data_IF_797250523106
#
_entry.id   IF_797250523106
#
_cell.length_a   1.000
_cell.length_b   1.000
_cell.length_c   1.000
_cell.angle_alpha   90.00
_cell.angle_beta   90.00
_cell.angle_gamma   90.00
#
_symmetry.space_group_name_H-M   'P 1'
#
loop_
_entity.id
_entity.type
_entity.pdbx_description
1 polymer ?
#
# COMPACT_ATOMS: atom_id res chain seq x y z
N UNK A 1 -3.65 -6.58 0.45
CA UNK A 1 -2.46 -6.73 1.34
C UNK A 1 -1.61 -7.49 1.10
N UNK A 2 -2.06 -8.28 0.96
CA UNK A 2 -0.94 -9.88 0.92
C UNK A 2 0.13 -9.37 -0.15
N UNK A 3 -0.36 -9.37 -1.80
CA UNK A 3 0.68 -8.65 -2.80
C UNK A 3 1.43 -7.83 -2.36
N UNK A 4 0.90 -6.90 -1.64
CA UNK A 4 1.85 -5.29 -1.25
C UNK A 4 3.36 -6.02 -0.03
N UNK A 5 2.37 -7.04 0.64
CA UNK A 5 3.70 -7.36 1.43
C UNK A 5 4.44 -8.48 0.88
N UNK A 6 4.48 -9.06 0.12
CA UNK A 6 5.15 -9.96 -0.68
C UNK A 6 5.63 -9.77 -1.72
N UNK A 7 5.69 -8.14 -2.06
CA UNK A 7 6.27 -7.43 -2.83
C UNK A 7 7.30 -6.34 -1.87
N UNK A 8 7.17 -6.38 -0.86
CA UNK A 8 7.80 -5.47 0.18
C UNK A 8 7.71 -4.01 0.01
N UNK A 9 6.63 -3.91 -0.60
CA UNK A 9 5.32 -2.66 -1.05
C UNK A 9 4.37 -2.20 0.69
N UNK A 10 4.20 -0.62 0.36
CA UNK A 10 3.63 -0.29 1.17
C UNK A 10 2.19 0.18 0.53
N UNK A 11 1.35 0.22 1.21
CA UNK A 11 -0.41 0.66 0.81
C UNK A 11 -0.78 1.97 1.15
N UNK A 12 -1.35 2.98 0.54
CA UNK A 12 -2.09 4.30 0.88
C UNK A 12 -3.74 3.55 1.09
N UNK A 13 -4.42 3.98 1.82
CA UNK A 13 -6.48 3.01 2.58
C UNK A 13 -6.81 4.26 2.48
N UNK A 14 -7.28 4.49 1.14
CA UNK A 14 -8.60 5.75 0.87
C UNK A 14 -9.59 4.95 1.72
N UNK A 15 -10.17 5.65 2.79
CA UNK A 15 -11.69 5.13 3.27
C UNK A 15 -12.06 6.00 4.28
N UNK A 16 -13.66 6.09 4.30
CA UNK A 16 -14.43 6.70 5.58
C UNK A 16 -14.32 6.04 6.61
N UNK A 17 -14.53 7.47 7.45
CA UNK A 17 -14.25 6.97 8.91
C UNK A 17 -15.32 5.48 9.64
N UNK A 18 -15.05 4.91 10.14
CA UNK A 18 -15.71 3.73 11.25
C UNK A 18 -15.47 2.49 9.95
N UNK A 19 -14.80 2.00 9.07
CA UNK A 19 -14.61 1.12 8.52
C UNK A 19 -13.40 0.06 8.94
N UNK A 20 -13.64 -0.21 10.13
CA UNK A 20 -12.52 -1.35 10.89
C UNK A 20 -11.16 -1.27 10.19
N UNK A 21 -10.72 -0.32 9.81
CA UNK A 21 -9.30 -0.11 9.27
C UNK A 21 -8.18 -0.61 10.50
N UNK A 22 -8.40 -0.38 11.36
CA UNK A 22 -7.41 -0.33 12.38
C UNK A 22 -7.60 -1.84 13.13
N UNK A 23 -8.98 -2.91 13.06
CA UNK A 23 -9.16 -3.84 13.30
C UNK A 23 -8.30 -4.77 11.90
N UNK A 24 -8.47 -3.94 11.15
CA UNK A 24 -8.32 -4.91 9.51
C UNK A 24 -6.24 -5.35 9.77
N UNK A 25 -5.81 -3.98 10.32
CA UNK A 25 -3.93 -4.05 10.25
C UNK A 25 -3.64 -4.60 11.37
N UNK A 26 -4.42 -4.59 12.35
CA UNK A 26 -4.30 -4.90 13.66
C UNK A 26 -4.47 -6.96 13.16
N UNK A 27 -5.36 -7.17 13.05
CA UNK A 27 -5.50 -8.70 12.28
C UNK A 27 -4.41 -8.99 11.64
N UNK A 28 -4.14 -8.34 10.65
CA UNK A 28 -3.19 -8.83 9.68
C UNK A 28 -1.91 -8.97 10.00
N UNK A 29 -1.17 -7.85 11.33
CA UNK A 29 0.15 -8.20 11.81
C UNK A 29 -0.10 -9.10 12.87
N UNK A 30 -0.91 -9.61 13.63
CA UNK A 30 -1.37 -10.66 14.58
C UNK A 30 -1.19 -12.44 13.79
N UNK A 31 -1.36 -12.14 12.77
CA UNK A 31 -1.50 -13.47 12.12
C UNK A 31 0.21 -13.52 11.34
N UNK A 32 0.90 -12.87 11.02
CA UNK A 32 1.75 -12.85 10.99
C UNK A 32 2.91 -13.03 12.07
N UNK A 33 2.65 -12.86 13.04
CA UNK A 33 2.99 -13.13 14.06
C UNK A 33 3.95 -11.90 13.99
N UNK A 34 4.34 -10.48 13.94
CA UNK A 34 5.25 -9.26 13.99
C UNK A 34 4.73 -8.45 14.91
N UNK A 35 5.79 -7.71 15.06
CA UNK A 35 5.24 -5.97 15.69
C UNK A 35 4.16 -5.15 14.93
N UNK A 36 3.60 -4.67 15.93
CA UNK A 36 2.35 -3.95 15.19
C UNK A 36 2.47 -2.43 16.26
N UNK A 37 2.84 -1.29 14.97
CA UNK A 37 2.59 0.31 15.88
C UNK A 37 1.34 0.72 15.50
N UNK A 38 0.92 1.99 15.90
CA UNK A 38 -0.34 2.54 15.28
C UNK A 38 0.55 4.15 15.55
N UNK A 39 0.84 5.34 14.52
CA UNK A 39 0.60 6.82 14.61
C UNK A 39 -0.73 7.21 14.04
N UNK A 40 -1.38 8.33 14.49
CA UNK A 40 -2.26 8.87 14.44
C UNK A 40 -1.54 10.24 13.80
N UNK A 41 -1.65 10.73 12.71
CA UNK A 41 -1.16 12.14 12.00
C UNK A 41 -2.01 13.22 12.07
N UNK A 42 -1.80 14.00 13.06
CA UNK A 42 -2.47 15.23 13.40
C UNK A 42 -1.95 16.05 13.25
N UNK A 43 -2.32 18.00 13.55
CA UNK A 43 -1.34 18.78 12.61
C UNK A 43 -0.25 18.80 13.07
N UNK A 44 -0.03 18.68 14.43
CA UNK A 44 1.42 19.22 15.59
C UNK A 44 1.87 17.76 15.50
N UNK A 45 1.90 16.72 14.95
CA UNK A 45 2.86 15.82 15.11
C UNK A 45 4.17 16.02 14.24
N UNK A 46 5.31 15.87 15.03
CA UNK A 46 6.80 16.44 14.78
C UNK A 46 7.10 15.36 13.92
N UNK A 47 8.18 15.31 13.12
CA UNK A 47 8.95 14.21 12.64
C UNK A 47 9.77 13.53 13.23
N UNK A 48 10.35 13.39 14.78
CA UNK A 48 10.47 13.22 15.91
C UNK A 48 9.58 12.34 16.47
N UNK A 49 8.32 12.39 16.47
CA UNK A 49 7.40 11.48 16.70
C UNK A 49 7.11 10.42 16.04
N UNK A 50 7.75 10.66 14.53
CA UNK A 50 7.64 9.31 13.92
C UNK A 50 8.95 8.61 13.69
N UNK A 51 9.92 8.97 13.71
CA UNK A 51 11.88 8.34 13.92
C UNK A 51 12.01 8.33 14.99
N UNK A 52 11.69 8.96 15.65
CA UNK A 52 12.22 8.85 17.44
C UNK A 52 13.20 10.30 17.56
N UNK A 53 13.43 10.43 18.77
CA UNK A 53 14.37 11.09 19.39
C UNK A 53 14.71 10.35 20.90
N UNK A 54 16.43 11.73 20.65
CA UNK A 54 17.21 11.26 22.24
C UNK A 54 16.73 12.27 23.20
N UNK A 55 16.05 11.62 24.00
CA UNK A 55 15.55 12.40 25.21
C UNK A 55 16.71 12.28 26.36
N UNK A 56 16.82 13.36 27.12
CA UNK A 56 17.44 13.34 28.44
C UNK A 56 16.65 12.58 29.39
N UNK A 57 17.07 11.48 29.94
CA UNK A 57 16.04 11.15 31.29
C UNK A 57 17.20 11.46 32.24
N UNK A 58 16.33 12.55 33.54
CA UNK A 58 17.00 13.05 34.66
C UNK A 58 17.10 12.00 35.71
N UNK A 59 17.03 10.26 35.79
CA UNK A 59 17.19 9.84 36.98
C UNK A 59 18.50 8.97 36.25
N UNK A 60 19.13 8.62 34.87
CA UNK A 60 19.96 8.22 34.23
C UNK A 60 21.03 9.28 34.59
N UNK A 61 20.96 10.46 33.96
CA UNK A 61 21.42 11.62 33.52
C UNK A 61 22.43 11.48 32.26
N UNK A 62 21.55 10.46 31.26
CA UNK A 62 22.27 10.03 30.11
C UNK A 62 21.06 10.77 29.34
N UNK A 63 21.83 10.61 28.18
CA UNK A 63 20.20 11.01 26.55
C UNK A 63 20.55 9.74 26.13
N UNK A 64 18.98 9.13 26.20
CA UNK A 64 18.42 8.04 25.97
C UNK A 64 17.96 7.98 24.46
N UNK A 65 17.79 6.96 23.78
CA UNK A 65 17.03 6.78 22.54
C UNK A 65 15.66 6.29 22.82
N UNK A 66 14.79 7.20 22.22
CA UNK A 66 13.13 6.61 22.38
C UNK A 66 13.09 6.71 20.88
N UNK A 67 12.92 5.21 20.12
CA UNK A 67 12.66 5.30 18.95
C UNK A 67 11.20 5.41 18.40
N UNK A 68 11.18 5.91 17.30
CA UNK A 68 9.38 5.71 16.85
C UNK A 68 8.89 5.06 16.38
N UNK A 69 7.64 5.33 16.20
CA UNK A 69 6.81 3.98 15.64
C UNK A 69 7.07 3.43 14.61
N UNK A 70 7.97 4.31 14.13
CA UNK A 70 8.20 3.62 11.91
C UNK A 70 9.39 2.36 12.92
N UNK A 71 9.90 2.10 13.91
CA UNK A 71 10.62 1.06 14.57
C UNK A 71 9.62 -0.56 14.80
N UNK A 72 8.99 -0.55 13.76
CA UNK A 72 8.06 -1.84 13.90
C UNK A 72 7.92 -2.83 12.44
N UNK A 73 7.18 -3.42 12.33
CA UNK A 73 7.01 -4.62 11.11
C UNK A 73 5.74 -3.90 10.66
N UNK A 74 4.73 -3.63 11.05
CA UNK A 74 3.51 -3.45 10.21
C UNK A 74 3.50 -1.96 10.86
N UNK A 75 3.37 -0.72 10.34
CA UNK A 75 2.89 0.67 10.42
C UNK A 75 1.81 0.80 10.15
N UNK A 76 0.53 1.10 11.25
CA UNK A 76 -0.68 1.92 10.69
C UNK A 76 -0.32 3.13 10.89
N UNK A 77 -0.24 4.52 9.52
CA UNK A 77 -0.03 5.75 9.98
C UNK A 77 -1.71 6.37 9.13
N UNK A 78 -2.65 6.50 9.95
CA UNK A 78 -3.47 6.81 9.99
C UNK A 78 -3.46 8.50 9.73
N UNK A 79 -4.41 8.82 8.49
CA UNK A 79 -4.63 10.04 8.43
C UNK A 79 -3.74 10.92 7.99
N UNK A 80 -2.96 10.18 6.88
CA UNK A 80 -1.59 10.90 6.67
C UNK A 80 -1.38 12.18 6.16
N UNK A 81 -2.43 12.77 5.15
CA UNK A 81 -3.04 14.25 5.03
C UNK A 81 -3.07 14.93 6.01
N UNK A 82 -3.18 14.86 7.15
CA UNK A 82 -3.49 15.60 7.89
C UNK A 82 -1.73 16.50 9.04
N UNK A 83 -1.01 16.19 8.54
CA UNK A 83 0.35 16.29 8.78
C UNK A 83 1.10 17.35 7.72
N UNK A 84 1.84 18.02 8.38
CA UNK A 84 2.43 19.02 8.07
C UNK A 84 3.54 17.84 6.85
N UNK A 85 4.07 18.74 5.52
CA UNK A 85 4.36 18.09 4.45
C UNK A 85 6.04 17.38 4.79
N UNK A 86 6.72 18.05 6.12
CA UNK A 86 7.61 17.90 6.57
C UNK A 86 7.50 16.49 7.27
N UNK A 87 6.37 16.30 8.38
CA UNK A 87 6.33 15.07 8.92
C UNK A 87 6.45 13.68 8.12
N UNK A 88 5.07 14.58 7.03
CA UNK A 88 4.69 13.03 5.37
C UNK A 88 6.02 12.85 5.24
N UNK A 89 6.98 13.54 5.00
CA UNK A 89 8.67 13.09 4.76
C UNK A 89 8.99 12.68 5.30
N UNK A 90 9.04 12.77 6.67
CA UNK A 90 10.33 11.29 7.58
C UNK A 90 9.87 10.32 7.47
N UNK A 91 8.04 9.81 7.71
CA UNK A 91 7.30 8.74 6.98
C UNK A 91 7.95 8.03 5.68
N UNK A 92 7.80 8.62 4.97
CA UNK A 92 8.27 8.34 3.48
C UNK A 92 10.11 8.16 2.68
N UNK A 93 10.34 8.86 3.98
CA UNK A 93 11.84 8.49 4.05
C UNK A 93 12.22 7.19 4.43
N UNK A 94 11.52 7.00 5.50
CA UNK A 94 11.87 5.50 6.41
C UNK A 94 11.19 4.36 5.60
N UNK A 95 9.88 4.56 4.83
CA UNK A 95 9.15 3.43 3.79
C UNK A 95 10.65 3.30 2.82
N UNK A 96 10.97 4.17 1.95
CA UNK A 96 12.62 4.21 0.93
C UNK A 96 13.48 3.89 1.19
N UNK A 97 14.06 4.00 2.49
CA UNK A 97 15.35 3.46 3.43
C UNK A 97 15.43 3.04 3.94
N UNK A 98 14.42 2.22 4.46
CA UNK A 98 14.27 0.77 5.41
C UNK A 98 15.17 1.24 6.77
N UNK A 99 15.51 2.25 7.18
CA UNK A 99 16.11 3.20 7.50
C UNK A 99 15.57 4.00 8.59
N UNK A 100 16.24 5.14 9.93
CA UNK A 100 16.13 6.35 10.25
C UNK A 100 17.40 6.35 10.70
N UNK A 101 17.29 7.61 11.07
CA UNK A 101 18.58 8.78 11.38
C UNK A 101 18.49 9.53 12.20
N UNK A 102 18.80 9.35 13.62
CA UNK A 102 18.25 10.15 14.69
C UNK A 102 19.85 10.62 15.63
N UNK A 103 19.77 12.28 15.46
CA UNK A 103 20.94 12.52 15.74
C UNK A 103 22.28 12.55 15.43
N UNK A 104 22.24 11.75 14.16
CA UNK A 104 23.66 11.27 13.67
C UNK A 104 23.94 9.68 13.47
N UNK A 105 22.88 9.58 14.74
CA UNK A 105 22.56 7.51 14.62
C UNK A 105 22.08 6.98 13.90
N UNK A 106 22.42 6.02 12.96
CA UNK A 106 21.15 5.13 11.46
C UNK A 106 20.86 4.05 12.18
N UNK A 107 19.92 3.95 12.63
CA UNK A 107 18.99 2.57 12.67
C UNK A 107 17.97 2.15 11.57
N UNK A 108 18.49 0.67 11.45
CA UNK A 108 17.92 0.21 11.06
C UNK A 108 16.67 -0.70 11.19
N UNK A 109 15.33 -0.45 10.51
CA UNK A 109 14.15 -0.98 10.64
C UNK A 109 14.21 -2.40 10.49
N UNK A 110 13.56 -3.30 11.15
CA UNK A 110 13.50 -4.97 11.15
C UNK A 110 12.46 -5.36 10.09
N UNK A 111 12.71 -6.16 9.25
CA UNK A 111 11.92 -7.18 8.33
C UNK A 111 11.23 -7.93 9.14
N UNK A 112 10.52 -8.01 8.33
CA UNK A 112 9.44 -7.60 6.82
C UNK A 112 9.02 -6.19 7.96
N UNK A 113 8.93 -5.65 6.92
CA UNK A 113 8.16 -3.48 6.72
C UNK A 113 7.54 -3.05 5.83
N UNK A 114 6.60 -3.04 6.66
CA UNK A 114 5.09 -1.94 5.94
C UNK A 114 4.11 -1.07 6.57
N UNK A 115 4.24 -0.47 5.79
CA UNK A 115 3.21 0.76 6.22
C UNK A 115 1.71 0.71 5.45
N UNK A 116 0.83 1.07 6.39
CA UNK A 116 -0.48 0.95 5.73
C UNK A 116 -0.44 2.46 6.25
N UNK A 117 -0.53 3.28 4.89
CA UNK A 117 -1.07 4.84 5.30
C UNK A 117 -3.06 4.79 5.09
N UNK A 118 -3.53 5.46 5.94
CA UNK A 118 -4.79 5.96 5.56
C UNK A 118 -5.34 7.23 5.39
N UNK A 119 -5.78 7.72 4.38
CA UNK A 119 -6.51 9.04 3.70
C UNK A 119 -7.71 8.66 4.15
N UNK A 120 -8.64 10.65 4.43
CA UNK A 120 -10.12 10.25 4.38
C UNK A 120 -10.49 11.63 3.38
N UNK A 121 -10.72 11.04 1.87
CA UNK A 121 -11.33 11.63 1.03
C UNK A 121 -12.44 12.73 1.41
N UNK A 122 -12.89 12.58 2.32
CA UNK A 122 -14.37 13.37 2.26
C UNK A 122 -14.12 14.63 3.40
N UNK A 123 -12.72 14.59 4.18
CA UNK A 123 -12.56 15.68 5.35
C UNK A 123 -12.57 16.46 4.47
N UNK A 124 -13.14 17.99 5.02
CA UNK A 124 -12.76 19.37 4.63
C UNK A 124 -11.40 19.46 3.98
N UNK A 125 -11.13 20.63 3.02
CA UNK A 125 -9.76 20.52 2.36
C UNK A 125 -9.23 21.74 3.59
N UNK A 126 -9.78 21.80 4.51
CA UNK A 126 -9.31 22.93 5.62
C UNK A 126 -8.64 22.24 6.40
N UNK A 127 -7.17 22.35 6.50
CA UNK A 127 -6.25 21.88 7.91
C UNK A 127 -5.80 20.56 7.17
N UNK A 128 -5.94 19.72 5.94
CA UNK A 128 -5.00 19.08 5.09
C UNK A 128 -3.89 18.98 3.72
N UNK A 129 -2.64 19.08 4.20
CA UNK A 129 -2.16 18.41 3.29
C UNK A 129 -1.96 17.25 2.28
N UNK A 130 -2.16 17.61 0.58
CA UNK A 130 -1.81 16.27 -0.22
C UNK A 130 -1.14 15.79 -0.07
N UNK A 131 -0.44 14.44 -0.43
CA UNK A 131 0.27 14.06 -0.91
C UNK A 131 0.39 14.22 -2.41
N UNK A 132 1.95 14.94 -2.89
CA UNK A 132 2.09 15.40 -4.27
C UNK A 132 2.44 13.84 -4.67
N UNK A 133 2.24 13.73 -6.17
CA UNK A 133 2.32 12.83 -6.95
C UNK A 133 3.56 11.86 -6.94
N UNK A 134 4.67 12.47 -6.71
CA UNK A 134 5.61 12.00 -6.56
C UNK A 134 6.12 11.51 -4.85
N UNK A 135 5.18 11.84 -4.12
CA UNK A 135 5.10 11.05 -2.91
C UNK A 135 4.09 9.79 -2.84
N UNK A 136 2.62 10.16 -3.65
CA UNK A 136 1.83 8.56 -4.00
C UNK A 136 2.70 7.54 -4.27
N UNK A 137 3.52 7.77 -5.25
CA UNK A 137 4.01 6.82 -6.22
C UNK A 137 5.07 5.76 -5.05
N UNK A 138 5.31 6.61 -3.91
CA UNK A 138 5.91 5.28 -3.11
C UNK A 138 5.07 4.61 -2.42
N UNK A 139 4.33 4.74 -2.90
CA UNK A 139 2.81 3.56 -2.34
C UNK A 139 2.62 2.56 -3.34
N UNK A 140 3.10 1.11 -3.09
CA UNK A 140 3.01 0.31 -3.95
C UNK A 140 1.66 -0.21 -4.72
N UNK A 141 0.18 -0.11 -3.62
CA UNK A 141 -0.86 0.11 -3.62
C UNK A 141 -1.52 1.18 -3.37
N UNK A 142 -2.45 1.82 -4.04
CA UNK A 142 -3.76 2.09 -3.29
C UNK A 142 -5.10 1.56 -3.64
N UNK A 143 -5.79 1.35 -2.24
CA UNK A 143 -6.58 0.67 -2.12
C UNK A 143 -8.13 1.45 -1.52
N UNK A 144 -9.36 1.29 -2.37
CA UNK A 144 -10.13 2.17 -1.39
C UNK A 144 -11.20 1.26 -0.45
N UNK A 145 -11.83 1.75 0.11
CA UNK A 145 -12.59 0.85 1.53
C UNK A 145 -13.51 1.74 1.51
N UNK A 146 -14.62 1.51 0.86
CA UNK A 146 -16.26 2.15 0.83
C UNK A 146 -16.72 1.25 2.19
N UNK A 147 -18.45 1.90 2.21
CA UNK A 147 -19.12 1.41 3.10
C UNK A 147 -19.33 -0.63 2.69
N UNK A 148 -19.52 -1.93 3.50
CA UNK A 148 -19.87 -2.91 3.36
C UNK A 148 -21.16 -2.85 2.90
N UNK A 149 -21.42 -3.94 2.00
CA UNK A 149 -22.85 -4.33 1.53
C UNK A 149 -24.15 -4.78 2.30
N UNK A 150 -25.11 -4.58 2.34
CA UNK A 150 -26.00 -4.86 3.52
C UNK A 150 -25.82 -6.26 4.06
N UNK A 151 -25.26 -7.35 2.97
CA UNK A 151 -25.14 -8.69 3.54
C UNK A 151 -23.71 -8.78 4.22
N UNK A 152 -22.69 -8.10 4.04
CA UNK A 152 -22.09 -7.95 4.87
C UNK A 152 -21.48 -6.95 6.38
N UNK A 153 -22.75 -5.96 6.26
CA UNK A 153 -23.27 -5.22 7.16
C UNK A 153 -23.36 -5.87 8.32
N UNK A 154 -25.09 -7.08 7.57
CA UNK A 154 -25.47 -7.40 8.42
C UNK A 154 -24.63 -8.60 9.29
N UNK A 155 -23.54 -9.51 8.51
CA UNK A 155 -22.73 -10.17 9.12
C UNK A 155 -21.77 -9.95 10.23
N UNK A 156 -21.25 -8.42 10.04
CA UNK A 156 -20.20 -7.66 11.22
C UNK A 156 -20.91 -7.81 12.29
N UNK A 157 -22.45 -7.06 12.31
CA UNK A 157 -23.41 -6.93 13.56
C UNK A 157 -23.65 -8.52 13.87
N UNK A 158 -23.61 -9.31 13.30
CA UNK A 158 -23.91 -10.99 13.88
C UNK A 158 -22.62 -11.03 14.92
N UNK A 159 -21.54 -11.18 13.81
CA UNK A 159 -20.43 -11.51 14.32
C UNK A 159 -20.06 -10.53 15.87
N UNK A 160 -19.83 -9.28 15.78
CA UNK A 160 -19.72 -8.76 17.03
C UNK A 160 -20.83 -9.03 18.11
N UNK A 161 -21.69 -9.51 17.81
CA UNK A 161 -23.15 -9.67 19.10
C UNK A 161 -22.26 -10.97 19.89
N UNK A 162 -21.63 -12.18 19.23
CA UNK A 162 -21.17 -13.16 20.02
C UNK A 162 -19.85 -12.79 20.79
N UNK A 163 -18.65 -12.34 19.74
CA UNK A 163 -17.12 -12.54 20.31
C UNK A 163 -17.16 -11.06 20.24
N UNK A 164 -15.54 -10.64 20.92
CA UNK A 164 -14.69 -9.33 20.61
C UNK A 164 -13.77 -10.25 19.46
N UNK A 165 -14.08 -10.70 18.40
CA UNK A 165 -13.24 -11.35 17.41
C UNK A 165 -11.87 -11.19 16.92
N UNK A 166 -11.19 -10.30 17.98
CA UNK A 166 -9.66 -10.28 17.53
C UNK A 166 -8.56 -11.67 18.89
N UNK A 167 -9.89 -11.57 19.93
CA UNK A 167 -9.19 -12.97 20.61
C UNK A 167 -8.84 -14.16 20.56
N UNK A 168 -8.79 -14.71 19.42
CA UNK A 168 -9.21 -16.32 18.86
C UNK A 168 -8.10 -16.04 17.56
N UNK A 169 -7.17 -14.88 17.04
CA UNK A 169 -6.42 -15.23 15.88
C UNK A 169 -5.24 -15.54 15.93
N UNK A 170 -5.20 -17.05 15.14
CA UNK A 170 -3.94 -17.65 15.48
C UNK A 170 -2.56 -16.85 14.71
N UNK A 171 -2.18 -17.08 14.64
CA UNK A 171 -0.83 -17.06 13.73
C UNK A 171 -0.26 -17.71 12.57
N UNK A 172 -0.14 -17.56 11.50
CA UNK A 172 -0.45 -18.59 10.52
C UNK A 172 0.54 -18.56 10.14
N UNK A 173 1.78 -17.17 9.91
CA UNK A 173 2.81 -17.43 9.27
C UNK A 173 3.82 -16.86 10.21
N UNK A 174 4.99 -16.91 10.21
CA UNK A 174 6.16 -16.56 10.75
C UNK A 174 6.81 -15.63 9.63
N UNK A 175 7.98 -14.55 10.65
CA UNK A 175 8.67 -13.69 9.70
C UNK A 175 9.23 -14.39 9.31
N UNK A 176 10.26 -15.56 9.35
CA UNK A 176 11.04 -16.21 8.31
C UNK A 176 10.67 -17.02 7.26
N UNK A 177 9.40 -17.21 7.87
CA UNK A 177 8.67 -17.55 5.94
C UNK A 177 8.20 -16.39 5.09
N UNK A 178 7.68 -15.60 5.91
CA UNK A 178 7.39 -14.72 4.81
C UNK A 178 8.47 -13.95 3.91
N UNK A 179 10.01 -14.21 4.54
CA UNK A 179 11.11 -13.54 3.79
C UNK A 179 11.12 -15.01 2.80
N UNK A 180 10.98 -16.25 2.99
CA UNK A 180 11.09 -17.22 2.17
C UNK A 180 10.08 -16.80 0.71
N UNK A 181 9.01 -16.95 1.25
CA UNK A 181 7.90 -16.35 0.46
C UNK A 181 8.07 -15.03 -0.82
N UNK A 182 8.89 -14.00 -0.18
CA UNK A 182 9.36 -12.73 -0.62
C UNK A 182 10.19 -12.92 -1.68
N UNK A 183 11.63 -14.28 -2.06
CA UNK A 183 11.75 -14.65 -2.81
C UNK A 183 11.35 -15.59 -3.36
N UNK A 184 10.68 -16.53 -3.61
CA UNK A 184 9.64 -17.28 -3.67
C UNK A 184 8.78 -16.55 -5.16
N UNK A 185 8.20 -15.49 -4.70
CA UNK A 185 7.53 -14.09 -5.58
C UNK A 185 8.23 -13.43 -6.97
N UNK A 186 9.58 -13.60 -6.43
CA UNK A 186 10.18 -13.13 -7.51
C UNK A 186 11.06 -13.88 -8.60
N UNK A 187 10.60 -15.11 -8.48
CA UNK A 187 10.98 -16.15 -9.30
C UNK A 187 9.98 -16.78 -10.41
N UNK A 188 7.94 -16.02 -10.17
CA UNK A 188 7.37 -16.43 -10.52
C UNK A 188 7.20 -16.21 -12.11
N UNK A 189 7.23 -16.86 -13.03
CA UNK A 189 7.72 -16.63 -14.87
C UNK A 189 6.56 -15.24 -15.58
N UNK A 190 7.23 -14.90 -16.20
CA UNK A 190 6.75 -13.47 -16.40
C UNK A 190 7.09 -14.36 -17.91
N UNK A 191 6.03 -14.18 -19.14
CA UNK A 191 6.61 -14.85 -20.26
C UNK A 191 6.06 -13.00 -21.00
N UNK A 192 6.87 -13.06 -22.25
CA UNK A 192 7.47 -11.90 -22.98
C UNK A 192 5.94 -11.53 -23.45
N UNK A 193 5.32 -12.10 -23.59
CA UNK A 193 3.93 -11.69 -24.28
C UNK A 193 2.91 -10.76 -22.77
N UNK A 194 3.11 -11.32 -21.65
CA UNK A 194 2.61 -10.31 -20.80
C UNK A 194 3.30 -8.83 -20.44
N UNK A 195 4.42 -8.92 -20.72
CA UNK A 195 5.64 -7.89 -20.45
C UNK A 195 4.99 -6.75 -21.17
N UNK A 196 5.14 -7.16 -23.05
CA UNK A 196 4.10 -6.57 -23.92
C UNK A 196 2.72 -5.93 -23.58
N UNK A 197 1.77 -6.60 -23.22
CA UNK A 197 0.65 -6.40 -22.52
C UNK A 197 1.00 -5.25 -21.78
N UNK A 198 1.51 -5.29 -20.61
CA UNK A 198 1.89 -4.37 -19.64
C UNK A 198 2.33 -2.79 -20.19
N UNK A 199 3.46 -3.04 -20.74
CA UNK A 199 4.09 -2.06 -21.82
C UNK A 199 3.02 -1.83 -22.79
N UNK A 200 1.90 -2.21 -23.54
CA UNK A 200 0.89 -1.81 -24.08
C UNK A 200 0.19 -1.47 -23.39
N UNK A 201 -0.42 -1.19 -22.44
CA UNK A 201 -1.23 -0.72 -21.37
C UNK A 201 -0.46 0.78 -20.87
N UNK A 202 0.72 0.35 -20.54
CA UNK A 202 1.68 2.16 -20.20
C UNK A 202 1.36 2.92 -21.62
N UNK A 203 1.48 2.84 -22.71
CA UNK A 203 1.74 2.90 -23.69
C UNK A 203 0.06 3.50 -24.29
N UNK A 204 -1.21 2.95 -23.62
CA UNK A 204 -2.66 3.50 -23.68
C UNK A 204 -2.68 4.67 -23.11
N UNK A 205 -2.16 4.35 -21.71
CA UNK A 205 -2.28 5.41 -21.00
C UNK A 205 -1.98 6.63 -20.84
N UNK A 206 -0.69 6.40 -21.83
CA UNK A 206 0.43 7.91 -22.06
C UNK A 206 0.03 8.47 -23.38
N UNK A 207 -0.98 7.44 -24.62
CA UNK A 207 -1.62 8.42 -25.35
C UNK A 207 -3.17 8.87 -25.48
N UNK A 208 -3.47 8.31 -23.76
CA UNK A 208 -5.04 8.16 -24.06
C UNK A 208 -5.30 9.89 -24.00
N UNK A 209 -6.75 10.51 -24.77
CA UNK A 209 -6.31 12.07 -24.57
C UNK A 209 -6.92 12.46 -23.13
N UNK A 210 -8.06 11.58 -22.49
CA UNK A 210 -8.36 12.28 -20.91
C UNK A 210 -7.11 11.86 -19.72
N UNK A 211 -5.84 11.46 -20.13
CA UNK A 211 -4.53 11.18 -19.34
C UNK A 211 -3.82 12.50 -19.50
N UNK A 212 -3.49 12.96 -18.93
CA UNK A 212 -2.22 14.35 -18.50
C UNK A 212 -0.88 13.60 -18.62
N UNK A 213 -0.83 13.08 -17.14
CA UNK A 213 0.13 12.25 -17.17
C UNK A 213 -0.06 10.73 -16.80
N UNK A 214 0.83 9.68 -18.09
CA UNK A 214 0.23 8.34 -17.79
C UNK A 214 1.26 7.49 -17.26
N UNK A 215 1.47 6.07 -17.10
CA UNK A 215 1.77 4.99 -16.66
C UNK A 215 3.17 5.39 -16.72
N UNK A 216 4.44 5.40 -15.62
CA UNK A 216 5.44 5.90 -15.56
C UNK A 216 6.56 4.13 -15.75
N UNK A 217 7.44 4.32 -16.04
CA UNK A 217 8.46 3.42 -16.07
C UNK A 217 8.27 2.48 -14.47
N UNK A 218 8.32 3.33 -13.85
CA UNK A 218 7.98 2.38 -12.23
C UNK A 218 6.70 1.83 -12.02
N UNK A 219 5.26 2.63 -12.48
CA UNK A 219 4.45 2.02 -12.59
C UNK A 219 4.19 0.43 -13.00
N UNK A 220 4.80 0.70 -15.09
CA UNK A 220 5.02 -0.67 -15.12
C UNK A 220 5.80 -2.11 -14.36
N UNK A 221 6.50 -1.62 -13.81
CA UNK A 221 7.37 -2.78 -13.30
C UNK A 221 6.50 -2.58 -11.46
N UNK A 222 5.92 -1.85 -11.32
CA UNK A 222 4.86 -2.12 -9.89
C UNK A 222 3.84 -2.80 -10.35
N UNK A 223 3.53 -3.14 -11.47
CA UNK A 223 2.53 -3.65 -12.55
C UNK A 223 2.81 -5.13 -12.38
N UNK A 224 3.83 -5.26 -13.19
CA UNK A 224 4.41 -6.73 -12.97
C UNK A 224 4.83 -7.56 -11.90
N UNK A 225 5.32 -6.44 -11.05
CA UNK A 225 5.74 -7.53 -9.70
C UNK A 225 4.09 -7.75 -8.59
N UNK A 226 3.18 -6.73 -9.06
CA UNK A 226 1.86 -6.98 -8.37
C UNK A 226 1.09 -8.38 -9.13
N UNK A 227 1.26 -8.39 -10.58
CA UNK A 227 0.94 -9.38 -11.08
C UNK A 227 1.26 -10.95 -10.83
N UNK A 228 2.81 -10.43 -10.15
CA UNK A 228 3.62 -12.04 -9.69
C UNK A 228 2.90 -12.34 -8.67
N UNK A 229 2.66 -11.33 -7.80
CA UNK A 229 2.26 -11.12 -6.05
C UNK A 229 0.57 -11.99 -6.55
N UNK A 230 -0.15 -12.03 -7.30
CA UNK A 230 -1.58 -12.11 -7.52
C UNK A 230 -1.29 -13.65 -8.10
N UNK A 231 -0.80 -13.81 -9.32
CA UNK A 231 -0.06 -15.31 -9.69
C UNK A 231 -0.21 -16.28 -8.07
N UNK A 232 0.92 -15.66 -7.47
CA UNK A 232 1.47 -16.87 -6.20
C UNK A 232 0.74 -16.65 -5.24
N UNK A 233 -0.25 -15.56 -5.19
CA UNK A 233 -1.51 -16.20 -3.85
C UNK A 233 -2.30 -16.82 -4.48
N UNK A 234 -2.51 -17.01 -5.95
CA UNK A 234 -3.41 -18.34 -6.20
C UNK A 234 -2.51 -19.19 -6.27
N UNK A 235 -1.85 -19.55 -6.14
CA UNK A 235 -0.79 -20.71 -6.51
C UNK A 235 0.08 -21.39 -7.39
N UNK A 236 -0.32 -20.22 -8.60
CA UNK A 236 0.19 -20.30 -9.98
C UNK A 236 1.81 -20.14 -10.24
N UNK A 237 2.31 -20.78 -10.69
CA UNK A 237 4.34 -20.49 -11.18
C UNK A 237 4.53 -19.06 -12.40
N UNK A 238 3.20 -19.40 -12.78
CA UNK A 238 3.57 -18.21 -14.18
C UNK A 238 2.21 -16.98 -14.09
N UNK A 239 2.84 -15.94 -14.71
CA UNK A 239 1.38 -14.76 -14.68
C UNK A 239 0.59 -14.95 -15.69
N UNK A 240 -0.91 -14.80 -16.14
CA UNK A 240 -1.91 -14.71 -16.91
C UNK A 240 -2.41 -13.35 -17.08
N UNK A 241 -3.05 -12.58 -18.27
CA UNK A 241 -3.14 -11.85 -18.47
C UNK A 241 -4.38 -11.40 -17.68
N UNK A 242 -5.32 -12.15 -16.73
CA UNK A 242 -6.08 -11.70 -15.98
C UNK A 242 -5.45 -11.54 -14.61
N UNK A 243 -4.53 -12.03 -14.39
CA UNK A 243 -3.55 -11.29 -12.90
C UNK A 243 -3.33 -9.49 -12.93
N UNK A 244 -2.52 -9.57 -14.83
CA UNK A 244 -2.74 -7.67 -14.61
C UNK A 244 -3.63 -6.99 -14.76
N UNK A 245 -4.65 -7.45 -15.15
CA UNK A 245 -6.15 -6.88 -14.95
C UNK A 245 -6.47 -6.95 -13.63
N UNK A 246 -6.40 -7.64 -12.78
CA UNK A 246 -6.96 -7.81 -11.20
C UNK A 246 -6.26 -7.03 -10.66
N UNK A 247 -4.78 -6.68 -10.66
CA UNK A 247 -4.14 -5.53 -10.09
C UNK A 247 -3.91 -4.41 -10.38
N UNK A 248 -4.30 -4.18 -11.64
CA UNK A 248 -3.86 -2.54 -12.26
C UNK A 248 -4.99 -1.47 -11.64
N UNK A 249 -6.27 -1.54 -11.39
CA UNK A 249 -7.10 -0.51 -10.51
C UNK A 249 -6.14 -0.55 -9.64
N UNK A 250 -5.43 -1.22 -8.67
CA UNK A 250 -4.84 -0.56 -7.46
C UNK A 250 -3.45 -0.03 -7.48
N UNK A 251 -2.74 -0.43 -8.98
CA UNK A 251 -1.61 0.09 -8.94
C UNK A 251 -1.68 1.50 -10.04
N UNK A 252 -2.62 1.20 -10.73
CA UNK A 252 -2.08 2.52 -11.57
C UNK A 252 -3.29 4.04 -11.37
N UNK A 253 -3.88 3.39 -10.46
CA UNK A 253 -4.97 4.94 -9.88
C UNK A 253 -4.40 6.03 -9.59
N UNK A 254 -3.47 5.77 -8.54
CA UNK A 254 -2.72 6.79 -8.28
C UNK A 254 -1.49 7.37 -8.61
N UNK A 255 -0.75 7.06 -10.30
CA UNK A 255 -0.06 6.94 -10.83
C UNK A 255 -0.11 7.33 -12.62
N UNK A 256 -1.36 8.06 -12.07
CA UNK A 256 -2.13 8.76 -13.70
C UNK A 256 -2.80 10.05 -13.08
N UNK A 257 -2.78 10.97 -13.76
CA UNK A 257 -3.04 11.94 -13.58
C UNK A 257 -3.88 12.55 -15.15
N UNK A 258 -5.42 12.69 -14.74
CA UNK A 258 -6.62 12.99 -15.92
C UNK A 258 -6.44 14.52 -16.23
N UNK A 259 -6.77 15.06 -17.41
CA UNK A 259 -7.18 16.69 -17.71
C UNK A 259 -7.80 17.17 -17.06
N UNK A 260 -7.80 18.34 -17.08
CA UNK A 260 -8.74 19.29 -16.47
C UNK A 260 -10.26 18.97 -16.23
N UNK A 261 -10.32 18.95 -18.17
CA UNK A 261 -11.61 18.71 -19.08
C UNK A 261 -12.60 17.29 -18.61
N UNK A 262 -10.93 16.33 -18.45
CA UNK A 262 -11.67 14.48 -18.45
C UNK A 262 -11.85 14.87 -16.52
N UNK A 263 -11.41 15.69 -16.05
CA UNK A 263 -11.79 14.94 -14.27
C UNK A 263 -13.28 15.65 -14.11
N UNK A 264 -13.94 16.41 -14.70
CA UNK A 264 -14.87 16.97 -14.85
C UNK A 264 -15.95 15.85 -14.68
N UNK A 265 -16.02 15.22 -15.32
CA UNK A 265 -16.60 14.35 -16.62
C UNK A 265 -16.33 12.88 -16.20
N UNK A 266 -15.36 12.51 -15.51
CA UNK A 266 -14.71 11.33 -15.59
C UNK A 266 -13.69 10.45 -14.94
N UNK A 267 -14.01 9.84 -13.96
CA UNK A 267 -13.61 9.23 -12.71
C UNK A 267 -11.89 8.76 -13.24
N UNK A 268 -10.99 8.63 -12.47
CA UNK A 268 -9.67 7.36 -12.43
C UNK A 268 -9.88 6.40 -13.30
N UNK A 269 -11.04 5.69 -12.29
CA UNK A 269 -11.69 4.64 -12.45
C UNK A 269 -12.10 4.08 -13.94
N UNK A 270 -12.96 5.06 -14.51
CA UNK A 270 -13.70 4.95 -15.60
C UNK A 270 -12.91 4.80 -16.80
N UNK A 271 -11.76 5.75 -17.13
CA UNK A 271 -10.69 5.78 -17.70
C UNK A 271 -9.82 4.67 -17.74
N UNK A 272 -9.56 4.15 -16.58
CA UNK A 272 -8.62 3.09 -16.60
C UNK A 272 -9.46 1.92 -17.26
N UNK A 273 -10.64 1.72 -17.01
CA UNK A 273 -11.32 0.39 -17.46
C UNK A 273 -11.53 0.71 -19.01
N UNK A 274 -12.02 2.18 -19.80
CA UNK A 274 -11.69 1.94 -20.50
C UNK A 274 -10.27 1.82 -21.16
N UNK A 275 -9.56 2.05 -20.75
CA UNK A 275 -7.96 1.24 -21.70
C UNK A 275 -7.56 -0.33 -21.51
N UNK A 276 -7.85 -0.18 -20.32
CA UNK A 276 -7.63 -2.11 -19.68
C UNK A 276 -8.83 -3.20 -21.03
N UNK A 277 -9.96 -2.46 -21.56
CA UNK A 277 -10.92 -3.35 -22.57
C UNK A 277 -10.41 -2.60 -23.65
N UNK A 278 -9.63 -1.53 -24.01
CA UNK A 278 -8.91 -1.43 -25.58
C UNK A 278 -7.58 -1.73 -25.51
N UNK A 279 -7.15 -2.54 -24.68
CA UNK A 279 -5.76 -3.29 -24.98
C UNK A 279 -5.98 -4.99 -24.63
N UNK A 280 -6.04 -5.04 -26.63
CA UNK A 280 -6.05 -7.17 -26.51
C UNK A 280 -4.85 -7.70 -25.52
N UNK A 281 -5.72 -8.38 -24.73
CA UNK A 281 -5.53 -9.48 -24.22
C UNK A 281 -4.41 -10.50 -24.98
N UNK A 282 -3.27 -10.84 -25.15
CA UNK A 282 -2.43 -11.89 -25.59
C UNK A 282 -3.64 -13.03 -25.24
N UNK A 283 -3.52 -14.19 -26.42
CA UNK A 283 -4.24 -15.14 -26.52
C UNK A 283 -3.04 -16.03 -25.80
N UNK A 284 -4.32 -16.86 -24.56
CA UNK A 284 -3.59 -17.94 -23.79
C UNK A 284 -3.03 -19.33 -24.92
N UNK A 285 -1.90 -19.03 -25.50
CA UNK A 285 -1.24 -20.45 -25.81
C UNK A 285 -1.31 -21.32 -24.86
N UNK A 286 -1.90 -22.41 -25.32
CA UNK A 286 -1.91 -23.78 -24.05
C UNK A 286 -1.02 -24.49 -23.46
N UNK A 287 -0.27 -23.34 -22.88
CA UNK A 287 1.00 -24.12 -22.03
C UNK A 287 1.02 -25.33 -21.60
N UNK A 288 1.19 -26.31 -22.48
CA UNK A 288 0.96 -27.34 -22.10
C UNK A 288 2.73 -27.78 -21.05
N UNK A 289 2.36 -28.57 -19.67
CA UNK A 289 2.93 -28.70 -19.14
C UNK A 289 4.79 -28.97 -18.74
#
# INVERSE_FOLDING_TARGET
>A
MIIALLQGGHILLESVPGTGKTLLAKAFANCLNVEFKRIQFTPDVLPTDVTGIHYFNPKSQEFELKSGPVMTNILLADEINRATPRTQSSLLEAMEERQVTIDGETLSISEPFMVIATQNPVESQQGTFPLPAAQLDRFFMKLSIGFPSFEEEREILRKHLVENGLSKLESVLHPEQLKEMQNEVKHIQVHDDIEKYIILIAKATREHQAIEFGMSPRASLALLRASQGHAFVHGRNFVVPDDVKAVAPNIIKHRIHLTIEASLTKTVDDILADVLNSVSAPVEMEYTK
#
